data_IF_092135748921
#
_entry.id   IF_092135748921
#
_cell.length_a   1.000
_cell.length_b   1.000
_cell.length_c   1.000
_cell.angle_alpha   90.00
_cell.angle_beta   90.00
_cell.angle_gamma   90.00
#
_symmetry.space_group_name_H-M   'P 1'
#
loop_
_entity.id
_entity.type
_entity.pdbx_description
1 polymer ?
#
# COMPACT_ATOMS: atom_id res chain seq x y z
N UNK A 1 -13.79 -10.76 -7.08
CA UNK A 1 -15.13 -10.12 -6.72
C UNK A 1 -16.47 -11.32 -5.95
N UNK A 2 -16.42 -12.41 -6.72
CA UNK A 2 -17.02 -14.04 -5.55
C UNK A 2 -16.94 -13.79 -4.03
N UNK A 3 -15.50 -13.16 -3.69
CA UNK A 3 -15.41 -13.65 -2.88
C UNK A 3 -15.79 -12.03 -1.85
N UNK A 4 -15.94 -11.22 -2.36
CA UNK A 4 -16.34 -9.91 -2.13
C UNK A 4 -17.94 -9.83 -1.73
N UNK A 5 -18.65 -10.58 -2.65
CA UNK A 5 -20.14 -11.04 -2.93
C UNK A 5 -20.55 -11.42 -1.99
N UNK A 6 -19.59 -12.85 -1.05
CA UNK A 6 -19.98 -14.14 -0.43
C UNK A 6 -19.65 -12.76 0.72
N UNK A 7 -19.19 -12.08 1.15
CA UNK A 7 -18.39 -11.22 2.41
C UNK A 7 -19.84 -10.24 2.25
N UNK A 8 -20.27 -9.36 1.83
CA UNK A 8 -21.38 -8.74 1.48
C UNK A 8 -22.71 -9.41 1.75
N UNK A 9 -23.18 -10.32 1.30
CA UNK A 9 -24.23 -11.45 1.62
C UNK A 9 -24.17 -12.09 3.13
N UNK A 10 -22.89 -12.50 3.57
CA UNK A 10 -23.37 -13.31 4.87
C UNK A 10 -23.43 -11.63 5.56
N UNK A 11 -22.50 -10.73 5.55
CA UNK A 11 -22.81 -9.59 6.15
C UNK A 11 -23.91 -9.32 6.34
N UNK A 12 -24.71 -9.13 5.25
CA UNK A 12 -26.33 -8.68 4.86
C UNK A 12 -27.13 -9.71 5.85
N UNK A 13 -26.98 -10.73 5.68
CA UNK A 13 -28.11 -11.77 6.18
C UNK A 13 -27.70 -11.61 8.00
N UNK A 14 -26.36 -11.51 8.67
CA UNK A 14 -26.14 -11.07 9.63
C UNK A 14 -26.74 -9.84 10.51
N UNK A 15 -26.39 -8.72 9.59
CA UNK A 15 -27.15 -7.61 9.67
C UNK A 15 -29.09 -7.57 9.78
N UNK A 16 -29.60 -8.46 8.49
CA UNK A 16 -30.78 -8.80 8.53
C UNK A 16 -31.12 -9.67 9.99
N UNK A 17 -30.53 -10.51 10.31
CA UNK A 17 -30.88 -11.24 11.56
C UNK A 17 -30.41 -10.49 12.94
N UNK A 18 -29.89 -9.59 13.22
CA UNK A 18 -30.02 -8.48 14.22
C UNK A 18 -30.78 -7.53 14.44
N UNK A 19 -30.90 -7.04 13.21
CA UNK A 19 -32.21 -6.14 12.69
C UNK A 19 -33.47 -6.79 13.07
N UNK A 20 -34.04 -8.29 12.67
CA UNK A 20 -35.21 -8.63 12.97
C UNK A 20 -34.85 -9.29 14.68
N UNK A 21 -34.18 -8.96 15.39
CA UNK A 21 -34.24 -9.12 16.82
C UNK A 21 -33.74 -7.80 17.41
N UNK A 22 -34.17 -6.80 16.87
CA UNK A 22 -34.13 -5.41 17.59
C UNK A 22 -34.35 -5.48 18.90
N UNK A 23 -36.22 -5.78 18.86
CA UNK A 23 -37.03 -5.74 20.09
C UNK A 23 -37.02 -7.02 20.94
N UNK A 24 -36.12 -7.97 21.03
CA UNK A 24 -35.52 -8.99 21.92
C UNK A 24 -34.54 -8.19 22.56
N UNK A 25 -33.63 -7.80 22.40
CA UNK A 25 -32.19 -6.81 23.14
C UNK A 25 -32.52 -7.03 24.30
N UNK A 26 -33.75 -6.22 25.36
CA UNK A 26 -33.56 -6.29 26.81
C UNK A 26 -34.33 -7.83 27.49
N UNK A 27 -34.06 -8.66 26.60
CA UNK A 27 -34.59 -10.17 27.54
C UNK A 27 -32.76 -10.79 27.38
N UNK A 28 -32.62 -10.64 28.60
CA UNK A 28 -31.17 -11.53 29.00
C UNK A 28 -30.95 -12.63 28.98
N UNK A 29 -31.76 -13.26 28.41
CA UNK A 29 -31.88 -14.95 27.76
C UNK A 29 -31.30 -14.85 26.25
N UNK A 30 -31.91 -14.37 25.09
CA UNK A 30 -31.42 -13.70 24.23
C UNK A 30 -30.49 -13.00 23.98
N UNK A 31 -29.66 -12.30 24.83
CA UNK A 31 -28.29 -11.28 24.76
C UNK A 31 -27.03 -12.32 24.20
N UNK A 32 -26.93 -13.58 24.52
CA UNK A 32 -26.27 -13.92 24.79
C UNK A 32 -25.94 -14.76 22.89
N UNK A 33 -26.88 -15.00 22.29
CA UNK A 33 -27.00 -15.79 20.85
C UNK A 33 -26.93 -14.45 20.23
N UNK A 34 -27.35 -13.14 20.37
CA UNK A 34 -27.25 -11.79 19.30
C UNK A 34 -25.52 -11.48 19.46
N UNK A 35 -25.12 -11.65 20.94
CA UNK A 35 -23.68 -11.41 21.11
C UNK A 35 -22.61 -12.06 20.05
N UNK A 36 -23.21 -13.24 20.13
CA UNK A 36 -21.95 -14.17 19.45
C UNK A 36 -22.20 -14.16 18.02
N UNK A 37 -23.71 -14.00 17.35
CA UNK A 37 -24.27 -13.71 15.92
C UNK A 37 -23.45 -12.10 15.45
N UNK A 38 -23.09 -11.12 16.53
CA UNK A 38 -22.44 -9.74 16.13
C UNK A 38 -20.94 -9.81 16.21
N UNK A 39 -20.37 -11.18 17.45
CA UNK A 39 -19.10 -11.16 17.07
C UNK A 39 -18.31 -11.99 15.71
N UNK A 40 -19.27 -12.62 15.57
CA UNK A 40 -18.68 -13.36 14.24
C UNK A 40 -19.01 -12.44 12.89
N UNK A 41 -20.14 -11.59 12.93
CA UNK A 41 -20.11 -10.52 12.11
C UNK A 41 -19.01 -9.73 11.62
N UNK A 42 -18.79 -9.14 13.25
CA UNK A 42 -17.28 -8.42 13.42
C UNK A 42 -15.94 -9.49 13.23
N UNK A 43 -15.82 -10.22 12.99
CA UNK A 43 -14.66 -11.54 12.52
C UNK A 43 -14.71 -11.00 11.28
N UNK A 44 -15.60 -11.24 10.51
CA UNK A 44 -16.05 -11.86 8.96
C UNK A 44 -15.62 -10.35 8.50
N UNK A 45 -16.01 -9.07 9.12
CA UNK A 45 -15.38 -7.98 8.73
C UNK A 45 -13.88 -7.58 8.69
N UNK A 46 -13.64 -7.74 9.87
CA UNK A 46 -12.25 -7.87 10.24
C UNK A 46 -11.00 -8.83 9.50
N UNK A 47 -11.65 -9.85 9.48
CA UNK A 47 -10.92 -10.41 8.30
C UNK A 47 -11.05 -10.27 6.55
N UNK A 48 -11.99 -9.41 5.90
CA UNK A 48 -12.18 -8.84 5.06
C UNK A 48 -11.07 -8.20 4.31
N UNK A 49 -10.57 -8.48 3.12
CA UNK A 49 -9.00 -7.73 3.20
C UNK A 49 -9.41 -6.62 2.31
N UNK A 50 -10.62 -5.85 2.20
CA UNK A 50 -10.82 -4.96 2.14
C UNK A 50 -10.86 -3.67 3.27
N UNK A 51 -11.18 -3.84 4.38
CA UNK A 51 -11.19 -3.53 6.09
C UNK A 51 -9.50 -3.50 5.79
N UNK A 52 -8.91 -4.29 5.57
CA UNK A 52 -7.23 -4.47 5.98
C UNK A 52 -6.71 -2.96 4.89
N UNK A 53 -7.02 -3.38 3.70
CA UNK A 53 -6.35 -2.28 2.93
C UNK A 53 -6.99 -0.78 3.21
N UNK A 54 -8.15 -0.40 3.40
CA UNK A 54 -8.34 1.13 3.78
C UNK A 54 -7.64 1.25 5.23
N UNK A 55 -7.42 0.58 6.43
CA UNK A 55 -6.80 1.11 7.65
C UNK A 55 -5.46 1.22 6.94
N UNK A 56 -4.92 0.16 6.63
CA UNK A 56 -3.60 0.18 6.35
C UNK A 56 -3.01 0.90 5.09
N UNK A 57 -3.22 1.44 4.22
CA UNK A 57 -3.22 1.79 3.10
C UNK A 57 -3.64 3.00 2.72
N UNK A 58 -5.02 3.14 2.71
CA UNK A 58 -5.56 4.40 2.28
C UNK A 58 -6.06 5.53 3.96
N UNK A 59 -6.03 4.98 4.98
CA UNK A 59 -5.84 5.79 6.26
C UNK A 59 -4.16 7.07 6.02
N UNK A 60 -3.03 5.81 5.93
CA UNK A 60 -1.61 6.45 6.35
C UNK A 60 -1.96 7.42 5.04
N UNK A 61 -1.99 6.98 3.65
CA UNK A 61 -1.93 7.76 2.48
C UNK A 61 -2.33 9.43 2.33
N UNK A 62 -3.82 9.05 3.23
CA UNK A 62 -4.97 10.59 3.07
C UNK A 62 -4.32 11.06 4.35
N UNK A 63 -3.59 10.83 5.03
CA UNK A 63 -2.91 11.55 6.28
C UNK A 63 -1.97 12.25 6.14
N UNK A 64 -0.84 11.63 5.08
CA UNK A 64 0.52 11.96 4.75
C UNK A 64 0.18 13.05 3.69
N UNK A 65 -0.99 12.76 2.53
CA UNK A 65 -0.65 14.19 1.45
C UNK A 65 -0.82 15.63 1.70
N UNK A 66 -2.04 15.39 2.96
CA UNK A 66 -1.71 17.06 3.49
C UNK A 66 -0.79 17.36 3.79
N UNK A 67 0.37 16.66 5.39
CA UNK A 67 1.32 17.10 5.54
C UNK A 67 1.92 16.90 4.32
N UNK A 68 2.38 16.59 3.42
CA UNK A 68 3.50 16.61 2.20
C UNK A 68 3.18 17.81 2.12
N UNK A 69 1.61 17.97 1.55
CA UNK A 69 1.55 19.60 0.87
C UNK A 69 1.77 20.96 2.16
N UNK A 70 1.36 20.47 3.23
CA UNK A 70 1.96 21.48 4.03
C UNK A 70 3.26 21.63 4.49
N UNK A 71 4.11 20.73 4.38
CA UNK A 71 5.83 20.84 4.43
C UNK A 71 6.42 21.46 3.43
N UNK A 72 5.75 20.81 1.75
CA UNK A 72 6.56 21.44 0.94
C UNK A 72 5.85 22.66 0.03
N UNK A 73 4.80 23.18 0.70
CA UNK A 73 4.77 24.72 0.91
C UNK A 73 5.43 25.78 1.55
N UNK A 74 5.52 24.99 2.85
CA UNK A 74 6.56 26.10 4.13
C UNK A 74 8.11 25.76 3.42
N UNK A 75 8.70 24.83 3.16
CA UNK A 75 9.32 24.70 2.68
C UNK A 75 10.57 25.14 1.24
N UNK A 76 11.72 24.90 1.06
CA UNK A 76 12.27 25.24 0.03
C UNK A 76 11.67 24.85 -1.24
N UNK A 77 11.18 23.40 -1.40
CA UNK A 77 10.60 23.15 -2.19
C UNK A 77 9.46 24.05 -3.62
N UNK A 78 8.94 24.73 -2.73
CA UNK A 78 7.70 25.58 -3.28
C UNK A 78 8.13 27.09 -3.96
N UNK A 79 9.66 27.37 -2.89
CA UNK A 79 10.20 28.78 -3.46
C UNK A 79 11.81 28.34 -4.44
N UNK A 80 12.08 27.47 -4.76
CA UNK A 80 13.14 26.96 -5.68
C UNK A 80 13.34 26.46 -6.47
N UNK A 81 13.19 26.60 -7.68
CA UNK A 81 12.95 25.48 -9.24
C UNK A 81 14.31 25.42 -9.65
N UNK A 82 14.26 24.06 -9.36
CA UNK A 82 15.45 23.89 -10.25
C UNK A 82 15.27 22.28 -11.26
N UNK A 83 16.13 22.57 -12.38
CA UNK A 83 15.68 21.43 -13.26
C UNK A 83 15.83 19.90 -12.91
N UNK A 84 15.92 19.79 -11.79
CA UNK A 84 16.40 18.76 -10.76
C UNK A 84 15.63 18.70 -9.40
N UNK A 85 14.70 18.46 -9.16
CA UNK A 85 14.46 18.23 -7.84
C UNK A 85 15.22 17.87 -6.71
N UNK A 86 15.79 16.81 -7.08
CA UNK A 86 16.40 16.20 -6.07
C UNK A 86 17.70 17.20 -5.30
N UNK A 87 18.18 18.36 -6.60
CA UNK A 87 19.10 19.21 -6.31
C UNK A 87 18.16 20.40 -5.59
N UNK A 88 17.10 20.59 -5.04
CA UNK A 88 17.08 21.52 -4.33
C UNK A 88 16.99 21.57 -3.37
N UNK A 89 18.18 22.52 -2.78
CA UNK A 89 18.58 22.98 -1.16
C UNK A 89 17.60 22.63 -0.43
N UNK A 90 18.25 21.25 0.57
CA UNK A 90 17.25 20.77 1.78
C UNK A 90 17.36 21.77 3.20
N UNK A 91 15.98 22.50 3.18
CA UNK A 91 15.82 22.87 4.69
C UNK A 91 14.92 21.67 5.15
N UNK A 92 15.04 22.34 6.87
CA UNK A 92 14.35 21.49 7.32
C UNK A 92 13.09 20.85 7.19
N UNK A 93 12.23 21.76 6.58
CA UNK A 93 10.77 21.38 6.10
C UNK A 93 10.95 20.26 4.76
N UNK A 94 11.51 20.84 3.49
CA UNK A 94 11.96 20.00 2.78
C UNK A 94 12.52 19.00 3.15
N UNK A 95 13.40 18.57 4.00
CA UNK A 95 13.97 16.77 4.45
C UNK A 95 12.66 16.94 5.69
N UNK A 96 12.20 16.90 6.13
CA UNK A 96 10.53 16.72 6.77
C UNK A 96 9.97 15.88 5.64
N UNK A 97 9.56 16.88 4.57
CA UNK A 97 8.29 16.31 3.59
C UNK A 97 9.30 14.92 2.66
N UNK A 98 10.53 15.13 2.73
CA UNK A 98 11.59 13.82 2.11
C UNK A 98 11.25 12.85 2.76
N UNK A 99 11.27 12.90 4.41
CA UNK A 99 11.27 11.60 5.22
C UNK A 99 10.12 10.82 5.47
N UNK A 100 8.77 11.99 5.31
CA UNK A 100 7.20 11.76 5.03
C UNK A 100 7.15 10.83 3.68
N UNK A 101 7.60 11.18 2.77
CA UNK A 101 7.51 10.86 1.71
C UNK A 101 8.00 9.77 0.99
N UNK A 102 9.29 9.74 1.14
CA UNK A 102 9.92 8.60 1.48
C UNK A 102 9.37 7.31 2.43
N UNK A 103 9.18 7.75 3.60
CA UNK A 103 8.88 6.81 4.58
C UNK A 103 7.45 6.02 4.41
N UNK A 104 6.37 6.40 4.18
CA UNK A 104 5.58 6.19 3.47
C UNK A 104 5.38 5.51 2.02
N UNK A 105 6.53 5.73 1.07
CA UNK A 105 6.58 4.66 0.12
C UNK A 105 7.02 3.22 1.14
N UNK A 106 8.23 3.36 1.52
CA UNK A 106 8.83 2.59 1.91
C UNK A 106 8.37 1.58 2.98
N UNK A 107 7.26 1.99 3.45
CA UNK A 107 6.12 1.32 4.38
C UNK A 107 5.15 0.65 3.13
N UNK A 108 4.21 1.48 2.17
CA UNK A 108 3.09 0.68 1.47
C UNK A 108 4.21 -0.07 0.82
N UNK A 109 5.78 -0.37 -0.04
CA UNK A 109 6.64 -1.22 -0.66
C UNK A 109 6.92 -2.64 0.34
N UNK A 110 6.63 -2.08 2.04
CA UNK A 110 7.10 -3.14 2.29
C UNK A 110 5.64 -3.93 2.83
N UNK A 111 4.55 -3.40 3.15
CA UNK A 111 3.47 -3.86 3.20
C UNK A 111 3.01 -4.57 2.23
N UNK A 112 3.53 -4.42 0.56
CA UNK A 112 3.17 -5.21 -0.61
C UNK A 112 3.90 -6.35 -0.61
N UNK A 113 5.35 -6.08 -0.31
CA UNK A 113 6.25 -6.95 -0.10
C UNK A 113 6.16 -7.82 0.64
N UNK A 114 5.33 -7.95 2.15
CA UNK A 114 5.08 -9.45 2.73
C UNK A 114 4.06 -9.92 2.33
N UNK A 115 2.57 -9.06 1.44
CA UNK A 115 1.96 -9.78 0.86
C UNK A 115 2.22 -10.91 -0.06
N UNK A 116 3.37 -10.22 -1.12
CA UNK A 116 4.18 -10.88 -2.13
C UNK A 116 4.95 -12.19 -1.54
N UNK A 117 5.35 -12.18 -0.41
CA UNK A 117 5.94 -13.19 0.46
C UNK A 117 5.37 -14.19 0.87
N UNK A 118 3.87 -13.63 0.99
CA UNK A 118 3.05 -14.77 1.61
C UNK A 118 2.74 -15.70 -0.27
N UNK A 119 2.57 -14.87 -0.98
CA UNK A 119 2.38 -15.07 -2.49
C UNK A 119 3.30 -16.22 -3.00
N UNK A 120 4.48 -16.30 -2.63
CA UNK A 120 5.89 -17.20 -2.60
C UNK A 120 5.95 -18.73 -2.02
N UNK A 121 4.90 -18.80 -1.29
CA UNK A 121 4.62 -20.12 -0.84
C UNK A 121 4.13 -21.03 -2.24
N UNK A 122 2.93 -20.44 -3.47
CA UNK A 122 2.76 -20.95 -4.54
C UNK A 122 3.82 -20.96 -5.59
N UNK A 123 4.04 -22.47 -6.12
CA UNK A 123 5.49 -22.60 -6.90
C UNK A 123 5.05 -21.94 -8.32
N UNK A 124 3.63 -22.00 -8.40
CA UNK A 124 3.08 -20.82 -9.63
C UNK A 124 3.56 -19.67 -9.77
N UNK A 125 3.19 -19.03 -8.93
CA UNK A 125 4.13 -17.88 -9.05
C UNK A 125 4.99 -17.13 -8.31
N UNK A 126 5.84 -18.25 -7.67
CA UNK A 126 7.29 -18.01 -7.10
C UNK A 126 8.28 -16.87 -7.85
N UNK A 127 8.03 -17.20 -9.27
CA UNK A 127 8.85 -16.42 -10.44
C UNK A 127 8.54 -14.74 -10.29
N UNK A 128 7.34 -14.82 -10.73
CA UNK A 128 6.38 -13.49 -10.46
C UNK A 128 6.48 -12.43 -9.05
N UNK A 129 6.62 -13.18 -8.00
CA UNK A 129 6.69 -12.81 -6.98
C UNK A 129 8.08 -11.90 -6.21
N UNK A 130 9.10 -12.89 -6.89
CA UNK A 130 10.57 -12.37 -6.42
C UNK A 130 10.85 -11.50 -7.49
N UNK A 131 10.67 -11.07 -8.61
CA UNK A 131 10.85 -10.23 -9.59
C UNK A 131 10.21 -8.47 -8.72
N UNK A 132 8.67 -8.52 -8.31
CA UNK A 132 7.91 -7.80 -7.39
C UNK A 132 8.67 -6.95 -6.33
N UNK A 133 9.12 -8.48 -5.38
CA UNK A 133 10.32 -8.24 -4.32
C UNK A 133 11.49 -7.80 -4.53
N UNK A 134 12.28 -7.83 -5.91
CA UNK A 134 13.62 -7.17 -5.98
C UNK A 134 13.24 -5.44 -6.49
N UNK A 135 12.07 -5.50 -7.18
CA UNK A 135 11.43 -4.13 -7.73
C UNK A 135 11.49 -2.96 -6.43
N UNK A 136 10.58 -3.83 -5.18
CA UNK A 136 10.06 -3.32 -4.27
C UNK A 136 11.32 -2.73 -3.41
N UNK A 137 12.55 -3.75 -3.81
CA UNK A 137 13.59 -3.44 -2.11
C UNK A 137 15.01 -2.60 -3.51
N UNK A 138 14.88 -2.43 -4.67
CA UNK A 138 15.26 -1.08 -5.15
C UNK A 138 14.49 0.17 -5.01
N UNK A 139 12.89 0.32 -5.11
CA UNK A 139 12.53 1.35 -4.66
C UNK A 139 12.58 1.82 -2.89
N UNK A 140 12.53 0.83 -1.91
CA UNK A 140 13.40 1.02 -0.92
C UNK A 140 14.71 1.36 -0.80
N UNK A 141 15.36 1.15 -1.65
CA UNK A 141 16.87 1.82 -1.58
C UNK A 141 16.91 3.00 -2.33
N UNK A 142 16.10 3.33 -3.34
CA UNK A 142 16.17 4.66 -3.67
C UNK A 142 15.56 5.87 -2.50
N UNK A 143 14.80 5.44 -1.57
CA UNK A 143 14.20 5.89 -1.01
C UNK A 143 15.23 6.34 0.30
N UNK A 144 15.70 4.88 0.50
CA UNK A 144 16.95 5.23 1.65
C UNK A 144 17.98 6.52 1.15
N UNK A 145 18.15 6.09 -0.02
CA UNK A 145 19.20 7.41 -0.54
C UNK A 145 18.92 8.53 -0.52
N UNK A 146 17.40 8.78 -0.98
CA UNK A 146 17.18 9.92 -0.50
C UNK A 146 16.65 10.57 0.56
N UNK A 147 16.82 9.87 1.71
CA UNK A 147 16.56 10.13 3.23
C UNK A 147 17.89 10.68 3.71
N UNK A 148 19.02 10.01 3.43
CA UNK A 148 19.94 10.19 3.71
C UNK A 148 20.87 11.50 2.80
N UNK A 149 20.53 11.91 1.93
CA UNK A 149 20.68 12.82 0.98
C UNK A 149 20.01 13.84 1.39
N UNK A 150 18.86 14.07 1.91
CA UNK A 150 18.23 15.34 2.32
C UNK A 150 18.66 15.87 3.72
N UNK A 151 19.38 14.51 4.68
CA UNK A 151 20.11 14.85 5.60
C UNK A 151 20.82 15.75 5.80
N UNK A 152 22.29 14.90 4.62
CA UNK A 152 23.61 14.88 4.59
C UNK A 152 23.54 15.74 3.38
N UNK A 153 23.67 17.05 3.31
CA UNK A 153 23.56 18.03 2.23
C UNK A 153 25.10 17.87 0.88
N UNK A 154 26.21 17.45 2.07
CA UNK A 154 27.70 17.40 1.67
C UNK A 154 27.58 16.16 0.98
N UNK A 155 26.98 15.20 0.75
CA UNK A 155 26.32 14.03 -0.33
C UNK A 155 25.14 14.10 -1.29
N UNK A 156 24.35 14.85 -0.76
CA UNK A 156 23.78 15.69 -1.83
C UNK A 156 23.95 16.33 -2.80
N UNK A 157 25.43 17.44 -2.78
CA UNK A 157 26.35 17.72 -3.34
C UNK A 157 27.08 17.27 -4.75
N UNK A 158 27.55 16.18 -4.08
CA UNK A 158 28.03 14.83 -4.99
C UNK A 158 27.36 13.96 -5.62
N UNK A 159 26.03 13.62 -5.31
CA UNK A 159 25.38 12.55 -5.87
C UNK A 159 24.62 13.20 -6.90
N UNK A 160 24.18 14.15 -6.89
CA UNK A 160 23.33 15.12 -7.58
C UNK A 160 22.34 14.36 -7.99
N UNK A 161 21.53 13.60 -6.97
CA UNK A 161 20.23 12.53 -7.00
C UNK A 161 20.57 11.63 -8.37
N UNK A 162 21.46 11.31 -9.23
CA UNK A 162 21.75 9.99 -10.00
C UNK A 162 20.95 8.78 -9.74
N UNK A 163 21.69 8.65 -8.34
CA UNK A 163 21.79 7.44 -7.53
C UNK A 163 20.56 6.91 -7.25
N UNK A 164 19.70 7.82 -6.86
CA UNK A 164 17.91 8.11 -6.55
C UNK A 164 17.20 7.90 -7.84
N UNK A 165 17.88 8.19 -9.16
CA UNK A 165 16.99 8.18 -10.17
C UNK A 165 17.11 6.44 -10.75
N UNK A 166 18.72 5.90 -10.83
CA UNK A 166 18.80 4.93 -11.13
C UNK A 166 18.04 4.17 -10.46
N UNK A 167 18.00 3.74 -9.37
CA UNK A 167 16.70 3.00 -8.33
C UNK A 167 15.55 3.08 -8.47
N UNK A 168 14.92 4.23 -8.61
CA UNK A 168 13.47 4.40 -9.03
C UNK A 168 13.22 4.19 -9.82
N UNK A 169 13.67 4.26 -11.51
CA UNK A 169 13.20 3.72 -12.95
C UNK A 169 13.36 2.41 -12.49
N UNK A 170 14.16 1.60 -11.71
CA UNK A 170 14.62 0.33 -12.44
C UNK A 170 13.74 -0.10 -11.46
N UNK A 171 12.64 0.41 -10.06
CA UNK A 171 11.40 -0.01 -9.43
C UNK A 171 10.37 -0.09 -10.44
N UNK A 172 10.59 1.26 -10.83
CA UNK A 172 9.17 1.63 -12.05
C UNK A 172 9.35 0.17 -13.56
N UNK A 173 10.65 -0.05 -13.61
CA UNK A 173 10.56 -0.71 -14.73
C UNK A 173 10.47 -2.20 -14.13
N UNK A 174 10.65 -2.64 -13.16
CA UNK A 174 10.94 -3.77 -12.59
C UNK A 174 8.82 -4.16 -12.16
N UNK A 175 8.52 -3.07 -11.29
CA UNK A 175 6.58 -3.03 -11.54
C UNK A 175 6.02 -3.57 -13.25
N UNK A 176 6.29 -2.37 -13.90
CA UNK A 176 5.39 -2.57 -15.28
C UNK A 176 5.76 -4.07 -15.87
N UNK A 177 6.86 -4.09 -15.95
CA UNK A 177 7.53 -5.82 -16.93
C UNK A 177 6.55 -6.59 -16.35
N UNK A 178 7.05 -6.67 -14.53
CA UNK A 178 6.08 -7.91 -14.32
C UNK A 178 4.68 -7.88 -14.13
N UNK A 179 4.16 -6.89 -14.26
CA UNK A 179 2.61 -6.81 -14.73
C UNK A 179 2.41 -7.02 -15.50
N UNK A 180 2.87 -6.57 -16.97
CA UNK A 180 3.18 -7.14 -18.29
C UNK A 180 3.31 -8.22 -18.20
N UNK A 181 4.05 -9.32 -17.68
CA UNK A 181 3.96 -11.02 -17.59
C UNK A 181 3.19 -11.54 -16.94
N UNK A 182 2.50 -10.93 -15.92
CA UNK A 182 1.06 -10.94 -15.13
C UNK A 182 -0.21 -11.55 -15.85
N UNK A 183 -0.11 -10.61 -16.73
CA UNK A 183 -1.18 -10.32 -17.62
C UNK A 183 -1.04 -11.25 -18.52
N UNK A 184 -0.07 -11.78 -19.57
CA UNK A 184 -0.14 -12.60 -20.73
C UNK A 184 0.02 -13.88 -20.11
N UNK A 185 0.38 -14.41 -18.46
CA UNK A 185 -0.03 -15.62 -18.37
C UNK A 185 -1.60 -15.86 -18.15
N UNK A 186 -2.02 -14.44 -17.62
CA UNK A 186 -3.57 -14.72 -17.80
C UNK A 186 -4.70 -14.67 -18.41
N UNK A 187 -4.04 -13.78 -19.84
CA UNK A 187 -4.49 -14.09 -21.12
C UNK A 187 -4.84 -15.70 -21.89
N UNK A 188 -3.56 -16.22 -21.56
CA UNK A 188 -3.52 -17.44 -22.37
C UNK A 188 -4.37 -18.72 -21.99
N UNK A 189 -5.14 -18.46 -20.67
CA UNK A 189 -6.48 -19.47 -19.94
C UNK A 189 -7.45 -18.73 -20.62
N UNK A 190 -7.52 -17.15 -20.64
CA UNK A 190 -8.88 -17.01 -21.56
C UNK A 190 -9.24 -17.55 -23.00
N UNK A 191 -8.23 -17.32 -23.81
CA UNK A 191 -7.47 -17.83 -25.11
C UNK A 191 -7.65 -19.15 -25.52
N UNK A 192 -7.48 -20.06 -24.21
CA UNK A 192 -7.91 -21.86 -24.32
C UNK A 192 -8.72 -22.00 -24.48
N UNK A 193 -9.77 -21.49 -23.04
CA UNK A 193 -11.13 -21.63 -22.83
C UNK A 193 -12.41 -21.44 -23.86
N UNK A 194 -11.75 -20.68 -25.22
CA UNK A 194 -12.59 -20.35 -26.10
C UNK A 194 -12.54 -21.02 -27.61
N UNK A 195 -11.44 -22.17 -27.74
CA UNK A 195 -11.09 -23.19 -28.74
C UNK A 195 -12.08 -24.63 -28.25
#
# INVERSE_FOLDING_TARGET
MALATLIAITLGCIAWSLWIRRVTWSCRWEVAATLNIALQGLAVMLMSPFASFKQYVERPATLCIPLLLVTFTIGNGSKIYKPDFFEVPTDFWLATYWLLLCGLLIYLLTYGGRALLILRKDPRSRKIANIYLVASASGILACTVRIITAYVPALQAIEGGTLVWIFACGCGAGFAITSAQSWRIKTKWFSSANR
#
